data_IF_235558943027
#
_entry.id   IF_235558943027
#
_cell.length_a   1.000
_cell.length_b   1.000
_cell.length_c   1.000
_cell.angle_alpha   90.00
_cell.angle_beta   90.00
_cell.angle_gamma   90.00
#
_symmetry.space_group_name_H-M   'P 1'
#
loop_
_entity.id
_entity.type
_entity.pdbx_description
1 polymer ?
#
# COMPACT_ATOMS: atom_id res chain seq x y z
N UNK A 1 15.22 0.22 7.00
CA UNK A 1 15.04 1.26 8.10
C UNK A 1 13.86 0.51 9.41
N UNK A 2 14.91 0.67 10.89
CA UNK A 2 14.08 -0.38 11.65
C UNK A 2 12.85 0.59 12.12
N UNK A 3 11.79 0.40 12.41
CA UNK A 3 10.96 0.56 13.52
C UNK A 3 10.75 0.04 14.38
N UNK A 4 10.47 0.73 15.93
CA UNK A 4 9.75 -0.27 16.69
C UNK A 4 8.47 -0.34 17.04
N UNK A 5 8.18 -1.33 18.31
CA UNK A 5 6.92 -1.50 18.44
C UNK A 5 6.19 0.42 19.30
N UNK A 6 5.06 0.75 18.89
CA UNK A 6 4.45 1.59 19.42
C UNK A 6 5.36 2.97 18.95
N UNK A 7 6.31 3.22 17.99
CA UNK A 7 6.72 4.52 17.52
C UNK A 7 5.35 5.21 16.73
N UNK A 8 5.61 6.42 16.95
CA UNK A 8 4.72 7.01 16.42
C UNK A 8 5.34 8.16 14.80
N UNK A 9 4.95 8.54 14.79
CA UNK A 9 5.32 9.40 13.03
C UNK A 9 5.53 8.85 12.08
N UNK A 10 5.25 7.31 12.43
CA UNK A 10 5.16 7.14 10.76
C UNK A 10 4.17 7.12 10.17
N UNK A 11 4.09 7.10 8.49
CA UNK A 11 2.95 7.81 7.66
C UNK A 11 3.82 6.85 6.12
N UNK A 12 2.70 6.36 5.21
CA UNK A 12 2.88 6.08 3.86
C UNK A 12 3.44 7.49 3.50
N UNK A 13 3.55 8.45 3.34
CA UNK A 13 3.42 10.04 3.08
C UNK A 13 5.46 9.99 3.26
N UNK A 14 5.58 10.00 4.39
CA UNK A 14 6.79 9.68 4.99
C UNK A 14 7.61 8.54 4.34
N UNK A 15 7.04 7.83 4.25
CA UNK A 15 8.24 6.13 3.82
C UNK A 15 7.88 6.31 2.39
N UNK A 16 6.91 6.64 1.63
CA UNK A 16 7.03 5.87 0.26
C UNK A 16 6.82 7.26 -0.87
N UNK A 17 6.43 8.19 -0.40
CA UNK A 17 6.10 9.42 -1.47
C UNK A 17 7.39 9.84 -2.46
N UNK A 18 8.25 10.51 -1.03
CA UNK A 18 9.85 10.63 -2.13
C UNK A 18 9.80 9.63 -2.98
N UNK A 19 9.92 8.49 -3.06
CA UNK A 19 10.28 7.19 -4.24
C UNK A 19 9.14 7.14 -5.39
N UNK A 20 7.53 7.09 -5.04
CA UNK A 20 6.76 8.01 -5.88
C UNK A 20 6.74 8.19 -6.91
N UNK A 21 7.24 10.00 -6.63
CA UNK A 21 6.89 11.08 -7.17
C UNK A 21 6.86 11.27 -8.81
N UNK A 22 8.21 10.34 -9.38
CA UNK A 22 8.23 10.49 -10.51
C UNK A 22 8.08 9.13 -11.47
N UNK A 23 7.06 8.05 -10.63
CA UNK A 23 6.89 6.50 -11.04
C UNK A 23 5.36 7.07 -11.75
N UNK A 24 5.19 5.96 -12.80
CA UNK A 24 3.90 6.20 -13.94
C UNK A 24 3.64 4.82 -13.94
N UNK A 25 4.26 4.23 -13.14
CA UNK A 25 3.55 2.38 -12.89
C UNK A 25 4.17 2.10 -11.06
N UNK A 26 3.62 2.05 -10.72
CA UNK A 26 3.64 1.38 -9.26
C UNK A 26 3.10 -0.02 -8.92
N UNK A 27 4.04 -1.07 -8.35
CA UNK A 27 3.02 -2.39 -8.50
C UNK A 27 3.17 -2.54 -6.80
N UNK A 28 2.01 -3.00 -6.03
CA UNK A 28 2.02 -3.33 -4.43
C UNK A 28 1.81 -5.16 -5.03
N UNK A 29 2.94 -5.59 -4.13
CA UNK A 29 2.86 -6.82 -4.20
C UNK A 29 2.68 -7.14 -2.51
N UNK A 30 1.67 -7.58 -1.96
CA UNK A 30 1.07 -7.90 -0.34
C UNK A 30 0.47 -8.33 -0.69
N UNK A 31 0.36 -10.23 -0.30
CA UNK A 31 -0.29 -11.46 -0.28
C UNK A 31 -1.69 -11.21 0.72
N UNK A 32 -1.68 -10.39 1.80
CA UNK A 32 -2.35 -10.09 2.51
C UNK A 32 -3.37 -8.98 2.72
N UNK A 33 -3.77 -8.34 1.50
CA UNK A 33 -5.12 -7.73 1.07
C UNK A 33 -6.09 -8.71 0.87
N UNK A 34 -6.51 -8.88 2.01
CA UNK A 34 -7.81 -9.74 2.04
C UNK A 34 -9.08 -9.08 3.51
N UNK A 35 -8.59 -9.05 4.58
CA UNK A 35 -9.20 -8.59 5.78
C UNK A 35 -9.92 -6.70 5.33
N UNK A 36 -10.91 -6.51 5.82
CA UNK A 36 -11.59 -5.04 5.80
C UNK A 36 -9.83 -4.15 6.20
N UNK A 37 -9.62 -4.44 7.11
CA UNK A 37 -8.59 -3.54 7.29
C UNK A 37 -7.20 -3.59 6.93
N UNK A 38 -7.08 -4.06 6.06
CA UNK A 38 -5.77 -4.44 5.15
C UNK A 38 -6.30 -4.03 3.71
N UNK A 39 -7.06 -4.01 3.29
CA UNK A 39 -7.84 -3.14 2.34
C UNK A 39 -7.62 -1.96 2.43
N UNK A 40 -8.33 -1.72 3.74
CA UNK A 40 -8.27 0.16 3.62
C UNK A 40 -6.55 0.51 3.72
N UNK A 41 -6.05 -0.42 4.95
CA UNK A 41 -4.74 -0.03 4.26
C UNK A 41 -3.79 0.54 3.26
N UNK A 42 -4.68 -0.37 2.07
CA UNK A 42 -4.15 -0.50 0.67
C UNK A 42 -4.92 1.15 -0.15
N UNK A 43 -6.22 1.60 0.56
CA UNK A 43 -6.93 2.49 0.16
C UNK A 43 -6.07 3.84 0.91
N UNK A 44 -5.58 3.44 1.74
CA UNK A 44 -4.86 4.46 2.47
C UNK A 44 -3.25 4.95 1.76
N UNK A 45 -3.06 3.59 1.06
CA UNK A 45 -2.13 4.11 0.15
C UNK A 45 -1.94 4.70 -1.00
N UNK A 46 -3.38 4.29 -1.25
CA UNK A 46 -3.42 4.79 -2.68
C UNK A 46 -4.06 6.35 -2.67
N UNK A 47 -4.65 6.91 -1.44
CA UNK A 47 -4.84 7.96 -1.01
C UNK A 47 -3.25 8.74 -0.67
N UNK A 48 -2.53 8.47 -0.18
CA UNK A 48 -0.87 9.17 -0.07
C UNK A 48 -0.79 9.15 -1.61
N UNK A 49 -0.70 8.18 -3.05
CA UNK A 49 -0.40 8.92 -4.08
C UNK A 49 -1.33 9.94 -4.83
N UNK A 50 -2.10 10.17 -4.43
CA UNK A 50 -3.41 10.99 -5.06
C UNK A 50 -3.18 12.54 -3.92
N UNK A 51 -2.57 12.58 -3.01
CA UNK A 51 -2.51 13.82 -1.76
C UNK A 51 -0.96 14.09 -2.84
N UNK A 52 0.19 12.90 -3.24
CA UNK A 52 1.51 13.98 -3.12
C UNK A 52 2.11 14.21 -4.48
N UNK A 53 1.56 13.20 -5.40
CA UNK A 53 1.86 13.42 -6.43
C UNK A 53 0.83 13.73 -8.05
N UNK A 54 0.61 14.37 -9.19
CA UNK A 54 0.22 13.83 -10.09
C UNK A 54 -0.11 12.55 -10.59
N UNK A 55 -1.81 12.47 -10.70
CA UNK A 55 -2.12 11.18 -10.99
C UNK A 55 -2.66 10.36 -12.13
N UNK A 56 -2.42 11.56 -13.38
CA UNK A 56 -2.62 11.33 -14.74
C UNK A 56 -1.79 10.42 -15.50
N UNK A 57 -2.03 9.52 -15.87
CA UNK A 57 -1.47 8.45 -16.40
C UNK A 57 -0.63 7.49 -15.50
N UNK A 58 -1.13 7.41 -14.15
CA UNK A 58 -0.55 6.82 -13.49
C UNK A 58 -1.45 5.33 -13.48
N UNK A 59 -0.62 4.18 -13.74
CA UNK A 59 -1.11 2.72 -13.05
C UNK A 59 -0.32 2.46 -11.71
N UNK A 60 -1.36 1.76 -11.26
CA UNK A 60 -1.59 1.15 -9.59
C UNK A 60 -2.00 -0.08 -9.99
N UNK A 61 -0.86 -1.39 -9.58
CA UNK A 61 -1.01 -3.07 -9.59
C UNK A 61 -0.80 -3.03 -8.46
N UNK A 62 -1.64 -4.46 -8.27
CA UNK A 62 -2.19 -4.84 -6.86
C UNK A 62 -1.52 -6.46 -7.48
N UNK A 63 -0.81 -7.33 -6.63
CA UNK A 63 -0.90 -8.45 -6.64
C UNK A 63 -0.89 -8.72 -5.47
N UNK A 64 -1.89 -9.90 -4.79
CA UNK A 64 -2.24 -10.24 -3.65
C UNK A 64 -2.69 -11.78 -3.51
N UNK A 65 -2.44 -12.58 -2.49
CA UNK A 65 -2.86 -13.86 -2.15
C UNK A 65 -4.55 -14.07 -2.20
N UNK A 66 -5.13 -15.44 -2.68
CA UNK A 66 -6.42 -15.47 -2.94
C UNK A 66 -6.75 -16.41 -1.75
N UNK A 67 -7.84 -15.96 -0.98
CA UNK A 67 -8.55 -17.33 0.18
C UNK A 67 -10.01 -17.58 -0.66
N UNK A 68 -10.25 -19.19 -1.19
CA UNK A 68 -10.88 -19.55 -1.77
C UNK A 68 -12.39 -19.28 -0.90
N UNK A 69 -12.74 -19.25 0.22
CA UNK A 69 -13.52 -18.81 0.21
C UNK A 69 -14.19 -17.28 0.03
N UNK A 70 -13.73 -16.40 0.33
CA UNK A 70 -13.92 -14.86 0.17
C UNK A 70 -13.62 -14.17 -1.11
N UNK A 71 -13.47 -15.04 -2.15
CA UNK A 71 -12.82 -14.52 -3.34
C UNK A 71 -13.93 -13.02 -4.17
N UNK A 72 -15.04 -13.80 -4.20
CA UNK A 72 -16.22 -13.14 -4.49
C UNK A 72 -16.31 -11.72 -3.99
N UNK A 73 -16.29 -11.78 -2.58
CA UNK A 73 -16.48 -10.69 -1.69
C UNK A 73 -14.96 -9.69 -1.88
N UNK A 74 -14.44 -9.97 -2.37
CA UNK A 74 -12.56 -9.16 -2.18
C UNK A 74 -12.71 -8.60 -3.84
N UNK A 75 -13.15 -9.33 -4.74
CA UNK A 75 -13.58 -8.61 -6.41
C UNK A 75 -14.66 -7.96 -6.08
N UNK A 76 -15.50 -7.98 -5.74
CA UNK A 76 -16.46 -6.66 -5.82
C UNK A 76 -15.76 -5.48 -4.94
N UNK A 77 -15.13 -5.64 -3.60
CA UNK A 77 -14.61 -4.58 -2.92
C UNK A 77 -13.71 -3.88 -4.01
N UNK A 78 -12.85 -5.04 -4.74
CA UNK A 78 -11.19 -4.25 -5.21
C UNK A 78 -11.97 -3.88 -6.79
N UNK A 79 -13.08 -4.12 -7.12
CA UNK A 79 -13.76 -3.50 -8.20
C UNK A 79 -14.50 -2.09 -7.71
N UNK A 80 -14.87 -2.58 -6.96
CA UNK A 80 -15.54 -0.86 -6.24
C UNK A 80 -14.19 0.32 -6.21
N UNK A 81 -13.01 -0.44 -5.79
CA UNK A 81 -11.91 0.74 -5.81
C UNK A 81 -11.41 0.98 -7.33
N UNK A 82 -11.15 -0.01 -8.18
CA UNK A 82 -11.36 0.24 -9.24
C UNK A 82 -11.94 1.81 -10.03
N UNK A 83 -12.99 1.65 -9.77
CA UNK A 83 -14.04 2.47 -10.08
C UNK A 83 -13.85 3.86 -9.46
N UNK A 84 -13.13 3.81 -8.60
CA UNK A 84 -12.98 4.91 -7.88
C UNK A 84 -11.77 5.32 -8.25
N UNK A 85 -10.78 4.91 -8.19
CA UNK A 85 -9.28 5.58 -8.91
C UNK A 85 -9.36 6.36 -9.98
N UNK A 86 -10.26 4.97 -11.01
CA UNK A 86 -10.52 5.64 -12.17
C UNK A 86 -11.18 7.43 -12.21
N UNK A 87 -11.66 7.56 -11.27
CA UNK A 87 -12.46 8.85 -11.28
C UNK A 87 -11.22 10.10 -11.02
N UNK A 88 -9.95 9.34 -10.06
CA UNK A 88 -8.85 10.21 -9.81
C UNK A 88 -7.26 10.40 -10.91
N UNK A 89 -7.99 9.64 -11.92
CA UNK A 89 -6.90 9.34 -13.09
C UNK A 89 -6.12 8.52 -12.80
N UNK A 90 -6.31 7.26 -12.01
CA UNK A 90 -5.39 6.26 -12.04
C UNK A 90 -5.94 4.97 -12.58
N UNK A 91 -5.25 4.01 -13.10
CA UNK A 91 -5.68 3.14 -13.90
C UNK A 91 -5.10 1.91 -13.18
N UNK A 92 -6.20 0.76 -11.89
CA UNK A 92 -5.60 0.18 -11.06
C UNK A 92 -6.21 -1.10 -11.46
N UNK A 93 -5.06 -2.03 -11.73
CA UNK A 93 -5.29 -3.47 -11.53
C UNK A 93 -4.69 -4.33 -10.70
N UNK A 94 -5.38 -5.80 -10.44
CA UNK A 94 -5.39 -6.68 -9.57
C UNK A 94 -5.30 -8.35 -9.94
N UNK A 95 -4.28 -8.69 -9.80
CA UNK A 95 -4.31 -10.06 -9.73
C UNK A 95 -4.19 -11.01 -8.52
N UNK A 96 -4.50 -12.12 -8.60
CA UNK A 96 -4.11 -13.31 -7.38
C UNK A 96 -3.14 -13.81 -7.75
N UNK A 97 -2.38 -14.35 -6.92
CA UNK A 97 -0.85 -14.97 -6.90
C UNK A 97 -0.81 -15.54 -5.58
N UNK A 98 -0.06 -17.05 -5.67
CA UNK A 98 0.31 -17.56 -4.90
C UNK A 98 1.88 -17.04 -4.11
N UNK A 99 2.06 -16.39 -3.11
CA UNK A 99 3.80 -15.95 -2.87
C UNK A 99 3.71 -14.90 -1.67
N UNK A 100 4.69 -15.21 -1.38
CA UNK A 100 5.16 -14.35 0.20
C UNK A 100 5.51 -13.18 0.45
N UNK A 101 6.59 -12.84 -0.34
CA UNK A 101 7.01 -11.60 -0.76
C UNK A 101 6.16 -10.28 -0.65
N UNK A 102 6.22 -9.20 0.45
CA UNK A 102 5.75 -7.98 0.43
C UNK A 102 6.38 -7.28 -0.32
N UNK A 103 6.30 -6.45 -0.88
CA UNK A 103 7.13 -5.33 -1.53
C UNK A 103 6.47 -4.26 -2.22
N UNK A 104 6.88 -2.67 -2.53
CA UNK A 104 6.34 -1.95 -3.52
C UNK A 104 7.79 -1.93 -4.62
N UNK A 105 6.96 -1.52 -5.75
CA UNK A 105 8.06 -1.76 -7.25
C UNK A 105 7.56 -0.86 -7.85
N UNK A 106 8.62 0.55 -8.49
CA UNK A 106 8.32 1.65 -9.34
C UNK A 106 9.19 1.53 -10.54
N UNK A 107 8.19 1.86 -12.25
CA UNK A 107 8.89 1.80 -13.14
C UNK A 107 10.35 2.38 -12.89
N UNK A 108 10.48 3.66 -12.08
CA UNK A 108 12.05 4.10 -11.90
C UNK A 108 13.32 3.15 -11.10
N UNK A 109 12.58 1.92 -10.88
CA UNK A 109 13.28 1.43 -10.28
C UNK A 109 13.50 1.06 -8.93
N UNK A 110 12.72 1.56 -8.26
CA UNK A 110 12.91 1.32 -6.87
C UNK A 110 11.95 0.30 -5.95
N UNK A 111 12.88 -0.84 -5.59
CA UNK A 111 12.11 -1.68 -4.73
C UNK A 111 11.87 -1.62 -3.50
N UNK A 112 11.02 -1.66 -2.51
CA UNK A 112 10.87 -1.15 -1.14
C UNK A 112 10.25 -2.66 -0.91
N UNK A 113 10.96 -3.48 0.42
CA UNK A 113 10.84 -4.54 0.64
C UNK A 113 10.46 -4.45 1.70
N UNK A 114 9.49 -4.60 2.46
CA UNK A 114 8.55 -4.62 3.72
C UNK A 114 8.16 -5.75 4.77
N UNK A 115 8.67 -6.13 5.95
CA UNK A 115 8.62 -6.95 6.81
C UNK A 115 7.18 -7.56 7.21
N UNK A 116 6.30 -6.25 6.91
CA UNK A 116 4.81 -6.12 7.59
C UNK A 116 3.90 -5.94 6.09
N UNK A 117 4.67 -5.82 5.03
CA UNK A 117 3.47 -4.96 3.78
C UNK A 117 2.84 -3.50 4.61
N UNK A 118 1.81 -3.63 4.10
CA UNK A 118 1.28 -2.06 4.21
C UNK A 118 0.86 -2.27 6.08
N UNK A 119 0.61 -3.37 6.07
CA UNK A 119 0.19 -3.70 8.07
C UNK A 119 1.01 -3.67 8.85
N UNK A 120 1.34 -2.02 9.03
CA UNK A 120 2.41 -1.80 9.58
C UNK A 120 1.80 -0.90 11.10
N UNK A 121 0.91 -0.45 11.21
CA UNK A 121 0.27 -0.08 12.47
C UNK A 121 0.06 -1.13 13.42
N UNK A 122 -0.80 -0.97 14.68
CA UNK A 122 -0.84 -1.68 15.76
C UNK A 122 -2.53 -1.48 15.05
N UNK A 123 -3.62 -2.58 16.12
CA UNK A 123 -5.04 -2.07 16.02
C UNK A 123 -5.26 -1.09 17.01
N UNK A 124 -6.05 -0.72 16.44
CA UNK A 124 -6.52 0.43 17.14
C UNK A 124 -7.94 0.72 16.72
N UNK A 125 -8.49 1.17 17.73
CA UNK A 125 -9.87 1.55 17.74
C UNK A 125 -9.90 2.92 16.36
N UNK A 126 -11.21 2.61 15.67
CA UNK A 126 -11.78 3.36 15.01
C UNK A 126 -12.59 4.90 15.57
N UNK A 127 -12.36 5.05 16.74
CA UNK A 127 -13.05 6.07 17.52
C UNK A 127 -11.76 7.30 18.13
N UNK A 128 -10.72 6.76 18.01
CA UNK A 128 -9.46 7.24 18.70
C UNK A 128 -9.04 8.33 17.64
N UNK A 129 -9.17 9.61 18.18
CA UNK A 129 -8.48 10.75 17.69
C UNK A 129 -7.10 10.42 16.40
N UNK A 130 -6.13 9.54 16.91
CA UNK A 130 -4.98 8.85 16.60
C UNK A 130 -5.21 8.16 15.18
N UNK A 131 -6.63 7.38 15.04
CA UNK A 131 -6.68 6.66 14.03
C UNK A 131 -7.26 7.21 12.96
N UNK A 132 -7.50 8.51 12.82
CA UNK A 132 -8.06 9.56 11.72
C UNK A 132 -6.37 9.91 10.87
N UNK A 133 -5.02 10.21 11.66
CA UNK A 133 -4.12 10.31 10.80
C UNK A 133 -2.76 9.05 11.64
N UNK A 134 -2.03 9.05 10.25
CA UNK A 134 -1.21 7.67 10.16
C UNK A 134 0.28 8.07 10.91
N UNK A 135 0.89 9.35 11.06
CA UNK A 135 1.69 9.54 11.53
C UNK A 135 1.14 9.86 13.86
N UNK A 136 -0.42 9.72 14.20
CA UNK A 136 -0.24 9.85 15.34
C UNK A 136 -0.60 8.24 15.98
N UNK A 137 -0.76 7.40 14.64
CA UNK A 137 -0.70 5.69 15.16
C UNK A 137 0.38 5.37 15.71
N UNK A 138 0.45 4.17 16.61
CA UNK A 138 1.40 3.52 16.73
C UNK A 138 1.86 2.32 15.60
N UNK A 139 2.72 2.20 15.67
CA UNK A 139 3.67 1.28 14.55
C UNK A 139 3.63 -0.55 15.79
N UNK A 140 3.57 -1.32 14.89
CA UNK A 140 4.60 -2.57 14.46
C UNK A 140 5.75 -2.40 14.93
N UNK A 141 6.77 -3.03 15.06
CA UNK A 141 7.89 -3.68 14.90
C UNK A 141 7.96 -4.38 13.66
N UNK A 142 8.78 -3.33 12.81
CA UNK A 142 8.99 -3.88 11.34
C UNK A 142 10.17 -3.28 10.50
N UNK A 143 10.09 -3.95 8.86
CA UNK A 143 11.56 -3.46 8.72
C UNK A 143 11.73 -2.86 7.46
N UNK A 144 12.35 -1.48 6.64
CA UNK A 144 11.70 -1.09 5.82
C UNK A 144 13.06 -1.21 4.70
N UNK A 145 13.25 -1.93 3.59
CA UNK A 145 14.48 -2.01 2.98
C UNK A 145 14.48 -1.20 1.70
N UNK A 146 14.79 -0.02 0.92
CA UNK A 146 14.78 0.65 -0.03
C UNK A 146 15.73 0.70 -0.64
N UNK A 147 15.94 -0.42 -1.81
CA UNK A 147 17.27 -0.67 -3.38
C UNK A 147 16.31 0.07 -4.34
N UNK A 148 17.57 0.56 -5.23
CA UNK A 148 17.10 1.49 -6.87
C UNK A 148 18.36 0.18 -7.72
N UNK A 149 17.81 -0.41 -8.65
CA UNK A 149 18.44 -0.77 -9.92
C UNK A 149 19.46 0.30 -10.67
N UNK A 150 20.17 0.07 -11.41
CA UNK A 150 21.02 0.93 -11.80
C UNK A 150 20.41 0.99 -13.77
N UNK A 151 19.30 0.46 -14.10
CA UNK A 151 18.99 0.41 -15.35
C UNK A 151 17.16 1.07 -15.42
N UNK A 152 16.84 1.44 -14.10
CA UNK A 152 15.39 2.05 -14.06
C UNK A 152 15.57 3.60 -14.64
#
# INVERSE_FOLDING_TARGET
MSFRMGQTGVSYEKLFAPYMREAKEITVEDPYIRASWQIKNFMEFALMLINTRPVDDLKLNLFTNEEEDKIPDLIDKLDDIKDDLASYGIEFTYKFRDFHDRCIKTDTGWTITLGRGLDMFEKYSPYSIASSKQDMRKCKEFTATFMKTKNA
#
